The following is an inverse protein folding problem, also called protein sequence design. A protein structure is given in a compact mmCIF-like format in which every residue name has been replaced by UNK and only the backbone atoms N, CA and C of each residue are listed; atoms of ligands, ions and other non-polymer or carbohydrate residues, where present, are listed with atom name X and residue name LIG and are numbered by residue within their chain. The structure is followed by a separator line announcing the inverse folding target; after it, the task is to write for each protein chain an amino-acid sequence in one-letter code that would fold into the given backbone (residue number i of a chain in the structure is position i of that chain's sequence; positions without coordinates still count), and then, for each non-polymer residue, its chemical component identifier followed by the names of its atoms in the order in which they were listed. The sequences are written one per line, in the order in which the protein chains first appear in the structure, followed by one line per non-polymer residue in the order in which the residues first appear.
data_IF_384980464974
#
_entry.id   IF_384980464974
#
_cell.length_a   1.000
_cell.length_b   1.000
_cell.length_c   1.000
_cell.angle_alpha   90.00
_cell.angle_beta   90.00
_cell.angle_gamma   90.00
#
_symmetry.space_group_name_H-M   'P 1'
#
loop_
_entity.id
_entity.type
_entity.pdbx_description
1 polymer ?
#
# COMPACT_ATOMS: atom_id res chain seq x y z
N UNK A 1 15.84 51.13 -21.60
CA UNK A 1 15.67 49.95 -22.07
C UNK A 1 13.62 49.94 -21.57
N UNK A 2 13.00 49.78 -22.94
CA UNK A 2 11.42 49.42 -22.82
C UNK A 2 10.99 48.27 -22.25
N UNK A 3 10.49 48.67 -20.69
CA UNK A 3 10.00 47.47 -20.22
C UNK A 3 8.70 46.72 -20.74
N UNK A 4 8.11 47.04 -21.72
CA UNK A 4 6.63 46.64 -22.55
C UNK A 4 7.47 45.81 -23.64
N UNK A 5 8.78 46.57 -24.25
CA UNK A 5 9.25 45.57 -25.03
C UNK A 5 9.75 44.42 -24.99
N UNK A 6 10.16 44.29 -23.45
CA UNK A 6 10.69 43.26 -22.47
C UNK A 6 9.37 42.24 -22.18
N UNK A 7 8.33 42.80 -21.87
CA UNK A 7 7.35 42.08 -21.19
C UNK A 7 6.56 41.12 -22.95
N UNK A 8 6.59 42.03 -23.60
CA UNK A 8 6.09 41.12 -24.80
C UNK A 8 6.90 40.23 -25.43
N UNK A 9 8.63 40.17 -25.44
CA UNK A 9 9.49 39.29 -25.89
C UNK A 9 9.59 38.02 -25.17
N UNK A 10 9.77 38.98 -23.41
CA UNK A 10 9.90 37.15 -22.79
C UNK A 10 8.61 37.03 -21.75
N UNK A 11 8.00 37.28 -21.85
CA UNK A 11 6.29 37.12 -21.41
C UNK A 11 6.08 37.28 -19.76
N UNK A 12 6.81 37.18 -18.99
CA UNK A 12 6.54 38.20 -17.46
C UNK A 12 6.41 39.78 -17.57
N UNK A 13 5.58 39.76 -16.87
CA UNK A 13 4.79 41.35 -16.96
C UNK A 13 5.43 42.16 -16.48
N UNK A 14 5.48 43.26 -16.55
CA UNK A 14 6.89 44.66 -16.98
C UNK A 14 6.88 44.91 -15.45
N UNK A 15 6.03 44.70 -14.48
CA UNK A 15 6.67 44.86 -12.79
C UNK A 15 7.34 43.19 -12.68
N UNK A 16 6.89 42.64 -13.08
CA UNK A 16 8.02 41.47 -12.52
C UNK A 16 9.28 41.59 -13.04
N UNK A 17 9.59 42.30 -14.41
CA UNK A 17 11.18 42.37 -14.99
C UNK A 17 11.64 43.61 -14.07
N UNK A 18 10.98 44.50 -14.13
CA UNK A 18 11.42 45.95 -12.89
C UNK A 18 11.66 45.61 -11.76
N UNK A 19 10.82 44.37 -11.11
CA UNK A 19 11.65 43.78 -9.82
C UNK A 19 12.79 43.29 -9.88
N UNK A 20 12.94 41.69 -10.78
CA UNK A 20 13.89 41.17 -11.23
C UNK A 20 15.16 42.24 -11.55
N UNK A 21 15.10 43.28 -12.14
CA UNK A 21 16.61 44.43 -12.66
C UNK A 21 16.68 45.23 -11.44
N UNK A 22 15.85 45.58 -10.35
CA UNK A 22 15.95 46.09 -8.94
C UNK A 22 16.55 45.40 -8.01
N UNK A 23 16.32 43.85 -8.14
CA UNK A 23 17.13 42.82 -7.47
C UNK A 23 18.59 42.80 -7.49
N UNK A 24 18.71 42.31 -9.52
CA UNK A 24 19.94 42.68 -9.81
C UNK A 24 21.17 43.56 -9.74
N UNK A 25 20.54 44.93 -9.73
CA UNK A 25 21.55 46.06 -9.40
C UNK A 25 21.46 45.84 -7.55
N UNK A 26 21.01 45.46 -7.19
CA UNK A 26 21.58 45.43 -5.20
C UNK A 26 22.04 44.14 -5.35
N UNK A 27 21.87 43.26 -5.85
CA UNK A 27 22.42 41.83 -5.31
C UNK A 27 23.21 41.35 -6.23
N UNK A 28 23.52 41.45 -7.83
CA UNK A 28 24.39 41.11 -9.09
C UNK A 28 23.61 39.75 -9.46
N UNK A 29 22.70 39.34 -9.04
CA UNK A 29 21.28 37.94 -8.93
C UNK A 29 20.27 38.27 -8.99
N UNK A 30 19.30 37.27 -10.03
CA UNK A 30 17.73 37.45 -10.13
C UNK A 30 17.21 36.65 -9.62
N UNK A 31 17.93 35.94 -9.11
CA UNK A 31 17.19 34.37 -8.43
C UNK A 31 16.94 34.91 -7.12
N UNK A 32 15.86 34.01 -6.86
CA UNK A 32 15.03 34.38 -4.99
C UNK A 32 15.79 34.34 -4.32
N UNK A 33 16.05 34.93 -3.03
CA UNK A 33 16.44 34.21 -1.97
C UNK A 33 16.36 33.18 -1.13
N UNK A 34 17.10 32.06 -1.09
CA UNK A 34 16.12 31.47 -0.51
C UNK A 34 15.29 31.75 1.03
N UNK A 35 14.41 31.16 1.25
CA UNK A 35 13.58 31.44 2.28
C UNK A 35 14.10 30.88 3.03
N UNK A 36 14.52 31.85 4.40
CA UNK A 36 15.10 31.95 5.60
C UNK A 36 14.57 30.41 6.69
N UNK A 37 15.05 29.70 7.04
CA UNK A 37 14.29 28.13 7.79
C UNK A 37 13.29 29.34 8.55
N UNK A 38 12.51 28.94 9.02
CA UNK A 38 11.48 29.33 9.77
C UNK A 38 11.75 28.34 11.21
N UNK A 39 11.96 29.41 12.32
CA UNK A 39 12.63 29.19 13.24
C UNK A 39 11.61 28.07 13.93
N UNK A 40 12.18 27.25 14.48
CA UNK A 40 11.41 26.70 15.29
C UNK A 40 10.01 27.48 16.33
N UNK A 41 8.80 26.91 16.79
CA UNK A 41 8.05 28.06 17.39
C UNK A 41 8.19 27.68 19.07
N UNK A 42 8.78 26.40 19.59
CA UNK A 42 9.12 25.94 20.95
C UNK A 42 10.73 25.93 21.24
N UNK A 43 11.66 26.11 21.91
CA UNK A 43 12.62 26.06 22.51
C UNK A 43 12.89 24.62 22.55
N UNK A 44 13.92 24.34 22.13
CA UNK A 44 15.23 23.33 21.87
C UNK A 44 14.59 22.09 22.99
N UNK A 45 14.25 22.33 24.08
CA UNK A 45 13.86 21.13 25.03
C UNK A 45 12.78 20.65 24.95
N UNK A 46 11.38 21.52 24.24
CA UNK A 46 10.33 21.06 24.08
C UNK A 46 10.59 20.35 22.75
N UNK A 47 11.02 20.66 21.70
CA UNK A 47 11.21 20.28 20.71
C UNK A 47 11.69 18.54 20.96
N UNK A 48 12.78 18.23 21.62
CA UNK A 48 13.29 17.43 21.98
C UNK A 48 12.66 16.35 23.16
N UNK A 49 11.56 17.08 23.78
CA UNK A 49 10.34 16.58 25.03
C UNK A 49 9.67 15.59 24.20
N UNK A 50 8.84 16.80 22.96
CA UNK A 50 7.96 16.03 22.49
C UNK A 50 8.50 14.53 20.91
N UNK A 51 9.85 15.16 21.08
CA UNK A 51 10.03 14.02 20.28
C UNK A 51 10.12 12.71 20.35
N UNK A 52 10.69 12.84 21.61
CA UNK A 52 10.85 11.28 23.10
C UNK A 52 9.33 11.10 23.04
N UNK A 53 8.26 12.21 23.46
CA UNK A 53 7.12 11.53 23.59
C UNK A 53 6.40 10.97 22.35
N UNK A 54 6.07 11.68 21.75
CA UNK A 54 5.95 10.63 20.02
C UNK A 54 6.51 9.58 19.76
N UNK A 55 8.05 9.09 19.95
CA UNK A 55 8.52 8.06 20.13
C UNK A 55 7.88 7.15 21.21
N UNK A 56 7.15 7.38 22.19
CA UNK A 56 6.99 6.60 23.06
C UNK A 56 5.21 6.38 22.86
N UNK A 57 4.44 6.73 22.48
CA UNK A 57 3.49 6.82 22.00
C UNK A 57 2.90 7.51 20.72
N UNK A 58 3.04 6.51 20.06
CA UNK A 58 2.70 6.85 18.34
C UNK A 58 1.41 6.57 18.11
N UNK A 59 0.49 6.90 18.80
CA UNK A 59 -0.99 6.72 18.37
C UNK A 59 -1.76 7.46 19.35
N UNK A 60 -1.07 8.44 20.17
CA UNK A 60 -1.39 9.91 21.12
C UNK A 60 -2.92 10.37 19.66
N UNK A 61 -3.05 11.27 20.32
CA UNK A 61 -4.50 12.15 20.51
C UNK A 61 -3.92 13.59 20.62
N UNK A 62 -3.84 14.66 19.98
CA UNK A 62 -3.62 15.85 20.41
C UNK A 62 -3.49 16.04 21.20
N UNK A 63 -4.83 16.35 22.29
CA UNK A 63 -5.24 16.66 23.35
C UNK A 63 -4.07 15.78 24.38
N UNK A 64 -3.69 14.98 24.44
CA UNK A 64 -3.14 14.19 25.39
C UNK A 64 -1.30 14.77 25.17
N UNK A 65 -0.73 15.13 23.93
CA UNK A 65 0.36 15.86 23.76
C UNK A 65 -0.06 17.30 24.51
N UNK A 66 -0.74 17.98 24.46
CA UNK A 66 -1.15 18.99 25.06
C UNK A 66 -1.44 19.08 26.55
N UNK A 67 -1.80 18.12 27.19
CA UNK A 67 -2.17 17.43 28.36
C UNK A 67 -0.34 17.48 28.92
N UNK A 68 0.44 16.87 28.68
CA UNK A 68 1.99 16.55 28.28
C UNK A 68 2.59 17.56 28.40
N UNK A 69 2.37 18.39 28.08
CA UNK A 69 2.80 19.97 27.28
C UNK A 69 2.90 20.89 28.87
N UNK A 70 0.91 20.97 29.17
CA UNK A 70 0.97 21.69 29.87
C UNK A 70 1.97 21.27 31.46
N UNK A 71 1.89 20.30 31.70
CA UNK A 71 2.63 19.35 32.80
C UNK A 71 3.78 19.17 33.25
N UNK A 72 4.28 19.19 32.00
CA UNK A 72 6.07 19.54 31.87
C UNK A 72 6.65 21.07 31.83
N UNK A 73 5.68 21.59 30.86
CA UNK A 73 6.24 23.37 30.95
C UNK A 73 5.18 23.99 30.86
N UNK A 74 4.59 24.31 32.08
CA UNK A 74 3.47 25.30 33.06
C UNK A 74 3.60 26.48 32.74
N UNK A 75 5.26 27.05 32.20
CA UNK A 75 5.39 28.16 31.70
C UNK A 75 5.60 28.54 29.99
N UNK A 76 4.92 27.41 28.97
CA UNK A 76 5.23 27.42 27.79
C UNK A 76 3.58 27.99 26.99
N UNK A 77 3.55 29.26 26.53
CA UNK A 77 2.73 29.65 25.70
C UNK A 77 2.16 28.88 24.55
N UNK A 78 1.22 29.31 23.47
CA UNK A 78 1.34 28.58 22.13
C UNK A 78 1.23 26.77 22.13
N UNK A 79 0.09 26.12 22.59
CA UNK A 79 -0.33 24.98 22.87
C UNK A 79 -1.88 24.57 22.57
N UNK A 80 -2.03 24.94 21.68
CA UNK A 80 -3.04 25.02 20.46
C UNK A 80 -2.96 23.61 19.64
N UNK A 81 -3.78 23.12 19.40
CA UNK A 81 -4.55 21.75 18.77
C UNK A 81 -3.42 22.53 17.14
N UNK A 82 -3.68 23.92 17.17
CA UNK A 82 -3.22 24.24 15.55
C UNK A 82 -1.68 24.17 15.59
N UNK A 83 -1.04 24.81 16.39
CA UNK A 83 0.18 25.49 16.70
C UNK A 83 1.14 23.90 16.84
N UNK A 84 0.87 22.83 17.75
CA UNK A 84 1.15 21.59 17.84
C UNK A 84 1.41 20.90 16.30
N UNK A 85 0.22 20.70 15.76
CA UNK A 85 0.46 20.08 14.28
C UNK A 85 1.04 20.74 13.53
N UNK A 86 1.54 21.88 13.33
CA UNK A 86 2.55 23.11 13.05
C UNK A 86 4.18 22.43 13.24
N UNK A 87 3.97 22.39 14.76
CA UNK A 87 5.30 22.25 15.02
C UNK A 87 5.50 20.31 14.82
N UNK A 88 4.81 19.33 14.86
CA UNK A 88 4.76 18.30 14.29
C UNK A 88 5.12 18.24 12.94
N UNK A 89 4.54 18.75 12.04
CA UNK A 89 4.91 18.78 10.38
C UNK A 89 5.74 19.81 10.08
N UNK A 90 6.21 20.93 10.55
CA UNK A 90 7.27 21.27 9.87
C UNK A 90 8.34 21.45 11.15
N UNK A 91 8.69 21.42 12.01
CA UNK A 91 9.59 21.46 12.96
C UNK A 91 10.52 20.00 13.31
N UNK A 92 9.29 19.53 13.32
CA UNK A 92 10.12 17.85 13.58
C UNK A 92 9.95 17.17 12.43
N UNK A 93 9.11 17.19 11.34
CA UNK A 93 8.97 16.84 9.88
C UNK A 93 7.93 15.55 9.82
N UNK A 94 7.36 15.28 11.03
CA UNK A 94 6.47 14.05 11.39
C UNK A 94 5.10 14.32 10.44
N UNK A 95 4.49 13.47 10.17
CA UNK A 95 3.39 13.33 9.19
C UNK A 95 2.42 12.23 9.76
N UNK A 96 0.97 12.65 9.72
CA UNK A 96 -0.33 11.66 10.33
C UNK A 96 0.00 10.54 9.45
N UNK A 97 0.21 9.28 9.67
CA UNK A 97 0.08 8.28 9.07
C UNK A 97 -1.22 7.25 9.00
N UNK A 98 -1.42 6.26 8.05
CA UNK A 98 -2.71 5.40 8.50
C UNK A 98 -1.52 4.71 9.15
N UNK A 99 -2.41 3.77 10.34
CA UNK A 99 -1.82 2.76 11.13
C UNK A 99 -1.56 1.58 10.19
N UNK A 100 -0.65 1.00 10.15
CA UNK A 100 -0.22 -0.32 9.37
C UNK A 100 -0.40 -1.02 10.75
N UNK A 101 -1.47 -1.81 10.40
CA UNK A 101 -1.71 -3.10 11.57
C UNK A 101 -0.66 -4.65 11.62
N UNK A 102 0.51 -4.91 12.12
CA UNK A 102 0.99 -5.73 12.19
C UNK A 102 0.96 -6.48 12.92
N UNK A 103 0.72 -8.06 12.58
CA UNK A 103 0.07 -9.03 13.32
C UNK A 103 1.59 -9.29 14.33
N UNK A 104 1.05 -8.89 15.80
CA UNK A 104 2.10 -9.26 16.68
C UNK A 104 2.57 -10.89 16.56
N UNK A 105 2.10 -11.94 16.76
CA UNK A 105 2.32 -13.29 15.82
C UNK A 105 3.04 -13.46 15.04
N UNK A 106 3.14 -12.25 14.03
CA UNK A 106 4.49 -12.44 13.09
C UNK A 106 5.63 -12.88 13.52
N UNK A 107 6.97 -13.83 13.15
CA UNK A 107 7.86 -14.19 13.87
C UNK A 107 9.20 -13.87 12.55
N UNK A 108 9.78 -12.96 12.69
CA UNK A 108 10.99 -12.31 11.89
C UNK A 108 11.73 -13.73 11.61
N UNK A 109 12.05 -14.87 12.06
CA UNK A 109 12.26 -16.19 11.53
C UNK A 109 11.78 -16.84 10.73
N UNK A 110 10.41 -17.03 11.01
CA UNK A 110 9.52 -17.52 9.94
C UNK A 110 9.89 -16.67 8.04
N UNK A 111 10.04 -15.08 8.22
CA UNK A 111 9.83 -14.34 7.41
C UNK A 111 11.48 -15.00 6.41
N UNK A 112 11.95 -15.40 7.26
CA UNK A 112 14.10 -15.59 7.15
C UNK A 112 14.17 -16.94 6.37
N UNK A 113 13.13 -18.19 7.38
CA UNK A 113 13.29 -18.94 6.72
C UNK A 113 13.04 -19.08 5.09
N UNK A 114 11.12 -18.01 5.16
CA UNK A 114 10.41 -18.36 4.05
C UNK A 114 11.53 -17.38 2.95
N UNK A 115 11.98 -16.69 2.84
CA UNK A 115 13.20 -16.17 2.00
C UNK A 115 14.31 -16.84 1.48
N UNK A 116 14.85 -17.98 2.50
CA UNK A 116 15.97 -18.93 2.31
C UNK A 116 15.52 -20.02 1.46
N UNK A 117 13.83 -20.46 1.64
CA UNK A 117 13.49 -20.65 0.77
C UNK A 117 13.20 -20.46 -0.50
N UNK A 118 12.68 -19.44 -0.64
CA UNK A 118 12.37 -18.71 -1.98
C UNK A 118 13.23 -18.84 -2.86
N UNK A 119 14.26 -17.93 -2.08
CA UNK A 119 15.97 -18.13 -2.58
C UNK A 119 16.58 -18.84 -3.49
N UNK A 120 16.13 -20.39 -2.82
CA UNK A 120 16.80 -21.65 -3.30
C UNK A 120 16.13 -22.40 -4.70
N UNK A 121 15.34 -21.22 -5.01
CA UNK A 121 14.30 -22.05 -6.06
C UNK A 121 14.00 -20.74 -7.46
N UNK A 122 14.30 -19.48 -6.57
CA UNK A 122 13.72 -17.87 -7.31
C UNK A 122 15.17 -17.41 -8.67
N UNK A 123 14.33 -17.12 -9.50
CA UNK A 123 15.61 -16.70 -10.36
C UNK A 123 14.77 -15.04 -10.86
N UNK A 124 14.15 -14.72 -11.26
CA UNK A 124 13.02 -13.86 -11.91
C UNK A 124 11.68 -13.78 -11.44
N UNK A 125 10.68 -12.71 -11.30
CA UNK A 125 9.21 -12.49 -10.93
C UNK A 125 8.44 -13.28 -12.00
N UNK A 126 8.54 -13.20 -13.22
CA UNK A 126 7.89 -13.75 -13.96
C UNK A 126 7.54 -15.37 -13.59
N UNK A 127 8.44 -16.16 -12.52
CA UNK A 127 8.29 -17.60 -11.96
C UNK A 127 7.09 -17.59 -11.35
N UNK A 128 6.86 -16.24 -10.29
CA UNK A 128 5.91 -16.66 -9.27
C UNK A 128 4.79 -15.96 -9.44
N UNK A 129 3.44 -16.91 -8.94
CA UNK A 129 1.92 -16.93 -9.37
C UNK A 129 1.49 -16.79 -7.93
N UNK A 130 0.96 -16.13 -7.71
CA UNK A 130 0.32 -15.43 -5.84
C UNK A 130 -1.14 -16.20 -6.36
N UNK A 131 -1.63 -17.26 -5.00
CA UNK A 131 -2.77 -17.52 -4.97
C UNK A 131 -3.26 -17.38 -3.57
N UNK A 132 -4.80 -16.83 -3.95
CA UNK A 132 -5.64 -16.50 -2.74
C UNK A 132 -7.03 -16.21 -3.17
N UNK A 133 -7.63 -15.84 -1.63
CA UNK A 133 -9.42 -15.48 -1.95
C UNK A 133 -9.95 -14.44 -1.11
N UNK A 134 -10.62 -13.53 -2.10
CA UNK A 134 -10.95 -12.38 -1.73
C UNK A 134 -12.68 -12.83 -1.96
N UNK A 135 -13.05 -11.88 -0.99
CA UNK A 135 -14.79 -12.11 -0.25
C UNK A 135 -15.68 -10.57 -0.58
N UNK A 136 -16.46 -9.92 -1.04
CA UNK A 136 -16.95 -8.72 -1.70
C UNK A 136 -18.67 -9.12 -1.00
N UNK A 137 -19.19 -8.63 -0.31
CA UNK A 137 -21.01 -8.26 0.04
C UNK A 137 -21.34 -7.17 -1.06
N UNK A 138 -22.52 -7.03 -0.96
CA UNK A 138 -23.04 -5.93 -2.08
C UNK A 138 -22.55 -4.88 -1.02
N UNK A 139 -23.06 -4.62 0.48
CA UNK A 139 -22.45 -3.11 0.96
C UNK A 139 -20.95 -2.72 0.73
N UNK A 140 -20.15 -3.64 0.53
CA UNK A 140 -18.65 -3.27 0.61
C UNK A 140 -18.45 -2.79 -1.02
N UNK A 141 -19.37 -2.93 -2.21
CA UNK A 141 -19.78 -1.69 -3.16
C UNK A 141 -19.49 -0.52 -3.50
N UNK A 142 -20.67 0.01 -2.00
CA UNK A 142 -21.01 1.40 -2.17
C UNK A 142 -20.14 2.38 -1.85
N UNK A 143 -20.00 3.94 -2.12
CA UNK A 143 -19.17 4.43 -1.92
C UNK A 143 -19.65 5.33 -0.61
N UNK A 144 -18.54 5.44 0.31
CA UNK A 144 -18.80 5.75 1.48
C UNK A 144 -18.98 7.32 2.01
N UNK A 145 -18.83 8.13 1.12
CA UNK A 145 -18.76 9.65 0.94
C UNK A 145 -19.54 9.73 -0.30
N UNK A 146 -20.38 11.13 0.22
CA UNK A 146 -21.43 12.31 -0.96
C UNK A 146 -20.89 13.19 -0.67
N UNK A 147 -21.59 14.24 -0.97
CA UNK A 147 -21.58 15.74 -1.01
C UNK A 147 -23.40 16.13 -0.48
N UNK A 148 -23.38 16.80 0.01
CA UNK A 148 -24.65 17.84 0.42
C UNK A 148 -24.14 18.91 0.80
N UNK A 149 -25.28 19.99 0.75
CA UNK A 149 -25.34 21.18 1.36
C UNK A 149 -24.60 21.50 3.57
N UNK A 150 -24.14 22.73 3.48
CA UNK A 150 -23.03 23.04 4.61
C UNK A 150 -24.33 22.43 5.60
N UNK A 151 -24.22 21.76 6.54
CA UNK A 151 -25.10 21.50 7.87
C UNK A 151 -26.35 20.58 7.14
N UNK A 152 -26.15 19.94 5.81
CA UNK A 152 -27.24 18.61 5.50
C UNK A 152 -26.73 17.76 5.60
N UNK A 153 -27.36 16.50 6.16
CA UNK A 153 -26.75 15.16 5.80
C UNK A 153 -26.82 14.55 4.54
N UNK A 154 -25.72 13.95 3.89
CA UNK A 154 -26.10 13.60 2.75
C UNK A 154 -26.90 12.11 3.52
N UNK A 155 -27.91 11.54 2.58
CA UNK A 155 -28.66 10.41 2.75
C UNK A 155 -28.39 9.77 1.87
N UNK A 156 -28.31 8.85 1.31
CA UNK A 156 -28.75 7.60 0.31
C UNK A 156 -29.23 6.35 1.02
N UNK A 157 -30.13 6.10 0.10
CA UNK A 157 -31.22 4.79 0.48
C UNK A 157 -30.56 3.87 0.19
N UNK A 158 -29.89 2.80 1.17
CA UNK A 158 -29.44 1.14 0.31
C UNK A 158 -30.52 0.34 1.22
N UNK A 159 -30.46 -0.96 0.54
CA UNK A 159 -30.61 -2.14 0.11
C UNK A 159 -30.33 -2.25 1.59
N UNK A 160 -31.14 -2.45 2.61
CA UNK A 160 -30.61 -3.21 4.25
C UNK A 160 -30.24 -4.45 4.20
N UNK A 161 -30.67 -5.87 3.39
CA UNK A 161 -29.67 -6.85 3.16
C UNK A 161 -28.52 -6.78 2.59
N UNK A 162 -27.37 -7.58 2.85
CA UNK A 162 -25.92 -7.63 2.55
C UNK A 162 -25.88 -8.21 0.71
N UNK A 163 -27.13 -8.50 0.42
CA UNK A 163 -26.99 -9.43 -0.65
C UNK A 163 -26.16 -11.16 -0.39
N UNK A 164 -26.09 -11.35 -1.31
CA UNK A 164 -25.22 -12.62 -1.71
C UNK A 164 -23.70 -12.38 -1.51
N UNK A 165 -23.02 -13.31 -0.94
CA UNK A 165 -21.25 -13.05 -0.65
C UNK A 165 -21.03 -13.81 -1.68
N UNK A 166 -20.38 -12.90 -2.73
CA UNK A 166 -19.33 -13.90 -3.52
C UNK A 166 -17.76 -13.80 -3.29
N UNK A 167 -17.53 -15.04 -3.26
CA UNK A 167 -16.09 -14.87 -3.25
C UNK A 167 -15.36 -15.20 -4.34
N UNK A 168 -13.84 -14.79 -4.84
CA UNK A 168 -13.33 -14.77 -5.68
C UNK A 168 -11.51 -15.32 -5.38
N UNK A 169 -11.52 -16.75 -5.94
CA UNK A 169 -9.85 -17.21 -5.82
C UNK A 169 -9.46 -16.59 -7.15
N UNK A 170 -8.63 -15.58 -6.73
CA UNK A 170 -7.51 -15.31 -7.91
C UNK A 170 -6.20 -15.74 -7.93
N UNK A 171 -5.46 -16.11 -9.48
CA UNK A 171 -3.98 -15.99 -9.31
C UNK A 171 -3.43 -14.82 -10.45
N UNK A 172 -2.36 -14.24 -9.63
CA UNK A 172 -1.69 -13.02 -9.88
C UNK A 172 -0.15 -13.12 -10.56
N UNK A 173 0.08 -13.29 -11.52
CA UNK A 173 1.38 -13.78 -11.76
C UNK A 173 2.46 -11.54 -11.85
N UNK A 174 3.54 -11.75 -12.63
CA UNK A 174 4.13 -10.32 -12.63
C UNK A 174 3.49 -9.31 -13.04
N UNK A 175 2.52 -9.35 -14.12
CA UNK A 175 1.55 -9.00 -14.76
C UNK A 175 0.38 -8.59 -15.08
N UNK A 176 -0.22 -9.76 -14.85
CA UNK A 176 -1.74 -8.86 -14.13
C UNK A 176 -2.44 -10.44 -13.44
N UNK A 177 -3.70 -10.40 -12.85
CA UNK A 177 -4.31 -11.48 -12.89
C UNK A 177 -4.73 -12.19 -13.98
N UNK A 178 -4.00 -13.49 -13.84
CA UNK A 178 -3.78 -14.57 -15.13
C UNK A 178 -5.06 -15.22 -15.12
N UNK A 179 -5.68 -15.49 -13.71
CA UNK A 179 -6.91 -16.69 -14.19
C UNK A 179 -7.83 -16.21 -12.58
N UNK A 180 -8.88 -16.32 -12.75
CA UNK A 180 -10.28 -16.53 -12.01
C UNK A 180 -11.00 -16.95 -11.86
N UNK A 181 -11.86 -17.60 -10.48
CA UNK A 181 -13.26 -18.19 -10.56
C UNK A 181 -13.83 -17.30 -8.87
N UNK A 182 -15.13 -17.95 -9.32
CA UNK A 182 -16.00 -16.82 -8.70
C UNK A 182 -17.10 -18.34 -7.93
N UNK A 183 -17.41 -17.90 -6.84
CA UNK A 183 -18.00 -18.61 -6.15
C UNK A 183 -19.66 -17.84 -5.21
N UNK A 184 -20.99 -18.51 -4.92
CA UNK A 184 -21.57 -17.84 -4.03
C UNK A 184 -21.24 -18.03 -2.62
N UNK A 185 -21.25 -17.66 -2.14
CA UNK A 185 -20.68 -17.80 -0.40
C UNK A 185 -19.34 -17.69 -0.12
N UNK A 186 -18.87 -19.07 0.43
CA UNK A 186 -17.00 -19.22 0.51
C UNK A 186 -16.70 -20.25 -0.18
N UNK A 187 -15.29 -20.26 -0.31
CA UNK A 187 -14.84 -21.45 -0.94
C UNK A 187 -15.01 -22.63 -0.05
N UNK A 188 -15.02 -23.61 -0.44
CA UNK A 188 -14.59 -25.18 0.59
C UNK A 188 -13.67 -26.10 0.32
N UNK A 189 -12.88 -26.69 0.53
CA UNK A 189 -11.76 -27.50 0.31
C UNK A 189 -11.87 -27.84 -0.94
N UNK A 190 -13.16 -28.79 -1.37
CA UNK A 190 -13.27 -28.97 -2.93
C UNK A 190 -13.24 -28.41 -3.77
N UNK A 191 -14.35 -27.00 -3.48
CA UNK A 191 -14.76 -25.85 -4.47
C UNK A 191 -13.74 -25.32 -4.93
N UNK A 192 -12.45 -25.42 -3.85
CA UNK A 192 -10.90 -24.37 -4.35
C UNK A 192 -10.45 -25.20 -5.10
N UNK A 193 -10.33 -26.34 -4.22
CA UNK A 193 -9.01 -27.46 -5.71
C UNK A 193 -10.07 -27.35 -7.10
N UNK A 194 -11.28 -27.62 -6.93
CA UNK A 194 -11.62 -27.59 -9.09
C UNK A 194 -11.68 -25.90 -8.99
N UNK A 195 -11.66 -25.11 -8.26
CA UNK A 195 -11.29 -23.84 -9.19
C UNK A 195 -10.29 -24.11 -9.48
N UNK A 196 -8.85 -24.29 -8.95
CA UNK A 196 -7.29 -24.61 -9.12
C UNK A 196 -7.18 -25.14 -10.13
N UNK A 197 -7.65 -26.49 -10.16
CA UNK A 197 -7.39 -27.18 -10.85
C UNK A 197 -7.76 -26.81 -12.16
N UNK A 198 -9.18 -26.32 -12.45
CA UNK A 198 -9.74 -25.39 -14.17
C UNK A 198 -9.16 -24.29 -14.39
N UNK A 199 -9.05 -23.35 -13.67
CA UNK A 199 -8.40 -22.04 -13.89
C UNK A 199 -7.10 -21.67 -13.70
N UNK A 200 -6.23 -21.90 -13.10
CA UNK A 200 -4.89 -22.23 -12.48
C UNK A 200 -3.91 -23.42 -13.42
N UNK A 201 -4.24 -24.77 -13.14
CA UNK A 201 -3.57 -26.02 -13.64
C UNK A 201 -3.09 -25.46 -15.07
N UNK A 202 -4.02 -25.04 -15.65
CA UNK A 202 -3.33 -25.05 -17.52
C UNK A 202 -2.70 -24.04 -17.74
N UNK A 203 -2.20 -22.62 -16.86
CA UNK A 203 -1.13 -21.60 -17.19
C UNK A 203 -0.17 -21.86 -16.74
N UNK A 204 0.20 -23.54 -15.39
CA UNK A 204 1.37 -23.29 -14.50
C UNK A 204 2.71 -24.13 -15.48
N UNK A 205 3.83 -23.89 -15.29
CA UNK A 205 4.74 -24.56 -16.41
C UNK A 205 5.62 -25.59 -15.46
N UNK A 206 6.55 -26.61 -15.92
CA UNK A 206 7.41 -26.54 -15.02
C UNK A 206 8.47 -25.73 -14.58
N UNK A 207 9.25 -25.81 -13.42
CA UNK A 207 10.22 -25.29 -12.74
C UNK A 207 11.26 -25.63 -13.27
N UNK A 208 12.46 -25.25 -14.09
CA UNK A 208 12.33 -23.64 -13.66
C UNK A 208 11.49 -22.26 -14.92
N UNK A 209 10.53 -22.25 -15.64
CA UNK A 209 10.10 -21.81 -16.10
C UNK A 209 9.42 -20.70 -15.63
N UNK A 210 9.02 -19.61 -16.65
CA UNK A 210 7.81 -18.59 -16.16
C UNK A 210 6.35 -19.26 -15.48
N UNK A 211 5.85 -18.95 -14.52
CA UNK A 211 4.67 -19.75 -13.89
C UNK A 211 5.32 -20.80 -13.22
N UNK A 212 5.98 -21.31 -12.17
CA UNK A 212 6.66 -22.24 -11.96
C UNK A 212 6.74 -22.19 -10.52
N UNK A 213 6.54 -21.40 -9.82
CA UNK A 213 6.51 -21.21 -8.58
C UNK A 213 5.15 -20.31 -7.84
N UNK A 214 4.44 -21.74 -7.49
CA UNK A 214 2.87 -21.09 -6.76
C UNK A 214 3.29 -21.18 -5.42
N UNK A 215 2.49 -19.66 -4.99
CA UNK A 215 2.83 -19.07 -3.29
C UNK A 215 1.46 -19.00 -2.76
N UNK A 216 0.98 -19.69 -1.67
CA UNK A 216 -0.25 -19.23 -1.32
C UNK A 216 -0.12 -18.90 0.24
N UNK A 217 -1.19 -18.42 1.08
CA UNK A 217 -0.82 -18.29 2.11
C UNK A 217 -1.17 -19.66 3.36
N UNK A 218 -1.35 -18.90 4.70
CA UNK A 218 -0.57 -20.41 5.27
C UNK A 218 -2.34 -20.67 5.78
N UNK A 219 -3.33 -20.72 5.18
CA UNK A 219 -4.31 -20.95 5.68
C UNK A 219 -4.89 -22.61 5.37
N UNK A 220 -5.63 -23.38 6.55
CA UNK A 220 -5.96 -24.92 6.59
C UNK A 220 -6.27 -25.19 4.86
N UNK A 221 -7.19 -24.30 4.68
CA UNK A 221 -8.00 -24.56 3.66
C UNK A 221 -6.91 -24.98 2.21
N UNK A 222 -5.89 -24.38 2.50
CA UNK A 222 -5.15 -24.63 1.09
C UNK A 222 -3.99 -25.77 1.57
N UNK A 223 -3.90 -26.02 2.89
CA UNK A 223 -2.69 -27.39 3.98
C UNK A 223 -3.38 -28.63 3.27
N UNK A 224 -3.57 -29.09 2.24
CA UNK A 224 -4.09 -30.29 2.26
C UNK A 224 -3.19 -30.92 0.65
N UNK A 225 -2.86 -32.69 0.86
CA UNK A 225 -2.38 -33.25 -0.33
C UNK A 225 -2.02 -33.17 -1.35
N UNK A 226 -4.19 -33.27 -1.82
CA UNK A 226 -4.21 -33.21 -3.33
C UNK A 226 -3.89 -32.13 -4.11
N UNK A 227 -4.06 -30.98 -3.83
CA UNK A 227 -3.46 -29.71 -4.05
C UNK A 227 -1.92 -29.75 -4.14
N UNK A 228 -1.11 -29.81 -3.30
CA UNK A 228 0.71 -30.63 -3.67
C UNK A 228 0.34 -30.90 -4.41
N UNK A 229 -0.04 -32.17 -4.55
CA UNK A 229 -0.41 -33.21 -5.60
C UNK A 229 -0.14 -32.53 -7.38
N UNK A 230 -1.21 -31.95 -6.97
CA UNK A 230 -1.88 -31.13 -8.31
C UNK A 230 -0.61 -30.44 -8.57
N UNK A 231 0.31 -29.41 -7.66
CA UNK A 231 1.01 -28.48 -8.37
C UNK A 231 2.28 -29.65 -8.83
N UNK A 232 2.24 -30.01 -7.69
CA UNK A 232 3.76 -31.14 -8.53
C UNK A 232 3.93 -31.95 -9.70
N UNK A 233 2.48 -32.41 -10.10
CA UNK A 233 2.35 -33.35 -10.97
C UNK A 233 2.64 -32.05 -12.06
N UNK A 234 2.38 -30.81 -12.36
CA UNK A 234 2.61 -29.60 -12.94
C UNK A 234 3.97 -29.58 -12.98
N UNK A 235 4.80 -30.05 -12.28
CA UNK A 235 6.31 -30.01 -12.48
C UNK A 235 6.41 -28.67 -11.39
N UNK A 236 6.00 -27.90 -11.17
CA UNK A 236 5.81 -26.44 -10.48
C UNK A 236 6.45 -26.69 -8.89
N UNK A 237 6.89 -25.92 -8.71
CA UNK A 237 6.97 -25.69 -7.16
C UNK A 237 5.81 -25.14 -5.98
N UNK A 238 5.76 -25.64 -5.06
CA UNK A 238 5.02 -24.89 -3.95
C UNK A 238 5.31 -24.29 -2.90
N UNK A 239 5.07 -23.27 -2.33
CA UNK A 239 5.36 -22.75 -1.37
C UNK A 239 4.35 -21.86 -0.51
N UNK A 240 4.45 -21.80 1.32
CA UNK A 240 3.17 -21.42 1.94
C UNK A 240 3.91 -20.05 2.49
N UNK A 241 3.46 -18.69 2.25
CA UNK A 241 4.20 -17.61 3.32
C UNK A 241 3.89 -17.86 4.84
N UNK A 242 5.03 -16.99 4.91
CA UNK A 242 4.90 -16.83 6.61
C UNK A 242 3.55 -16.45 7.05
N UNK A 243 3.12 -17.50 8.38
CA UNK A 243 1.84 -16.79 9.01
C UNK A 243 1.97 -15.34 9.13
N UNK A 244 0.54 -14.69 9.53
CA UNK A 244 0.15 -13.01 9.30
C UNK A 244 1.42 -12.17 8.51
N UNK A 245 2.02 -12.15 7.30
CA UNK A 245 2.49 -12.05 6.29
C UNK A 245 2.35 -11.16 5.32
N UNK A 246 1.22 -10.08 5.32
CA UNK A 246 0.37 -10.10 4.40
C UNK A 246 1.43 -8.72 3.04
N UNK A 247 2.47 -8.21 3.79
CA UNK A 247 3.35 -7.72 3.32
C UNK A 247 4.32 -8.33 2.37
N UNK A 248 4.04 -9.80 2.26
CA UNK A 248 4.74 -10.62 1.10
C UNK A 248 3.65 -11.31 0.34
N UNK A 249 2.47 -10.80 0.22
CA UNK A 249 1.30 -11.28 -0.60
C UNK A 249 1.08 -10.46 -1.40
N UNK A 250 2.07 -10.11 -3.04
CA UNK A 250 1.17 -9.17 -3.57
C UNK A 250 -0.78 -8.92 -4.13
N UNK A 251 -0.85 -10.16 -3.87
CA UNK A 251 -2.16 -10.39 -5.01
C UNK A 251 -3.01 -9.06 -3.64
N UNK A 252 -2.76 -9.69 -2.37
CA UNK A 252 -3.53 -8.49 -1.25
C UNK A 252 -3.91 -7.07 -1.57
N UNK A 253 -2.46 -6.76 -2.63
CA UNK A 253 -2.68 -5.50 -2.82
C UNK A 253 -3.57 -5.33 -4.13
N UNK A 254 -3.74 -6.45 -4.89
CA UNK A 254 -4.18 -6.54 -6.13
C UNK A 254 -5.70 -6.42 -5.81
N UNK A 255 -6.09 -7.49 -4.72
CA UNK A 255 -7.53 -6.73 -4.13
C UNK A 255 -7.73 -5.82 -3.73
N UNK A 256 -6.71 -4.75 -3.11
CA UNK A 256 -7.23 -4.41 -2.93
C UNK A 256 -7.47 -2.99 -4.12
N UNK A 257 -6.81 -2.97 -5.14
CA UNK A 257 -6.80 -2.22 -6.28
C UNK A 257 -8.32 -2.72 -6.95
N UNK A 258 -8.42 -4.07 -6.77
CA UNK A 258 -10.02 -4.45 -7.25
C UNK A 258 -11.34 -3.85 -6.72
N UNK A 259 -10.81 -3.97 -5.23
CA UNK A 259 -12.30 -3.29 -4.46
C UNK A 259 -12.44 -1.94 -4.87
N UNK A 260 -11.08 -1.59 -4.88
CA UNK A 260 -11.22 0.42 -5.25
C UNK A 260 -12.07 0.41 -6.46
N UNK A 261 -11.29 -0.32 -7.87
CA UNK A 261 -12.05 0.24 -8.68
C UNK A 261 -13.40 -0.47 -9.06
N UNK A 262 -14.11 -1.57 -8.40
CA UNK A 262 -15.41 -2.01 -8.38
C UNK A 262 -16.27 -0.50 -7.41
N UNK A 263 -15.96 -0.28 -6.64
CA UNK A 263 -16.19 0.91 -5.96
C UNK A 263 -16.77 1.88 -6.41
N UNK A 264 -15.69 2.21 -7.20
CA UNK A 264 -15.71 3.92 -8.01
C UNK A 264 -16.59 3.52 -9.55
N UNK A 265 -16.47 2.10 -10.25
CA UNK A 265 -16.77 2.03 -11.68
C UNK A 265 -18.33 1.30 -11.63
N UNK A 266 -18.40 0.33 -10.69
CA UNK A 266 -19.33 -0.99 -10.61
C UNK A 266 -19.83 -0.96 -9.55
N UNK A 267 -20.26 0.05 -8.91
CA UNK A 267 -20.52 -0.23 -7.42
C UNK A 267 -22.22 -0.67 -7.41
N UNK A 268 -23.29 -0.30 -8.43
CA UNK A 268 -24.38 -0.37 -8.46
C UNK A 268 -24.38 -1.62 -9.38
N UNK A 269 -23.43 -2.12 -10.02
CA UNK A 269 -24.02 -3.25 -10.83
C UNK A 269 -23.33 -4.48 -10.09
N UNK A 270 -21.93 -4.70 -9.71
CA UNK A 270 -21.49 -5.58 -9.11
C UNK A 270 -22.49 -6.61 -7.94
N UNK A 271 -23.80 -5.79 -6.96
CA UNK A 271 -24.41 -6.78 -6.74
C UNK A 271 -25.69 -7.74 -7.71
N UNK A 272 -25.20 -7.29 -8.90
CA UNK A 272 -26.89 -7.61 -9.59
C UNK A 272 -26.01 -8.99 -10.35
N UNK A 273 -24.88 -8.53 -10.86
CA UNK A 273 -23.72 -9.56 -12.18
C UNK A 273 -22.50 -9.24 -11.42
N UNK A 274 -21.97 -10.24 -10.19
CA UNK A 274 -20.62 -10.14 -9.86
C UNK A 274 -20.02 -10.48 -11.08
N UNK A 275 -20.24 -11.59 -11.90
CA UNK A 275 -18.58 -12.44 -12.52
C UNK A 275 -18.62 -11.45 -14.12
N UNK A 276 -19.57 -10.57 -14.37
CA UNK A 276 -19.66 -10.25 -15.75
C UNK A 276 -18.99 -8.57 -15.36
N UNK A 277 -18.77 -8.19 -13.86
CA UNK A 277 -18.37 -7.23 -13.74
C UNK A 277 -16.67 -7.63 -13.18
N UNK A 278 -16.42 -8.50 -12.27
CA UNK A 278 -14.90 -9.30 -12.71
C UNK A 278 -14.47 -9.55 -13.51
N UNK A 279 -15.24 -10.27 -14.86
CA UNK A 279 -14.32 -9.65 -15.94
C UNK A 279 -14.12 -8.92 -16.90
N UNK A 280 -14.54 -7.74 -16.52
CA UNK A 280 -14.07 -6.11 -16.79
C UNK A 280 -13.19 -5.29 -15.86
N UNK A 281 -13.55 -5.91 -14.90
CA UNK A 281 -12.59 -5.14 -13.70
C UNK A 281 -10.95 -5.76 -13.34
N UNK A 282 -11.23 -7.04 -13.01
CA UNK A 282 -9.87 -7.81 -13.52
C UNK A 282 -8.79 -7.40 -14.21
N UNK A 283 -8.41 -7.44 -15.45
CA UNK A 283 -7.98 -7.19 -16.52
C UNK A 283 -7.45 -5.60 -16.18
N UNK A 284 -8.37 -4.75 -16.08
CA UNK A 284 -8.50 -2.98 -16.12
C UNK A 284 -7.86 -2.99 -14.75
N UNK A 285 -7.56 -3.41 -13.74
CA UNK A 285 -6.98 -3.33 -12.46
C UNK A 285 -5.80 -3.39 -12.35
N UNK A 286 -5.19 -4.14 -13.12
CA UNK A 286 -3.57 -4.47 -13.32
C UNK A 286 -2.86 -3.57 -13.88
N UNK A 287 -3.43 -2.65 -14.91
CA UNK A 287 -3.40 -2.32 -16.39
C UNK A 287 -2.62 -0.40 -15.13
N UNK A 288 -2.38 -0.29 -14.82
CA UNK A 288 -2.29 1.11 -14.03
C UNK A 288 -0.61 1.11 -13.99
N UNK A 289 0.23 2.47 -14.06
CA UNK A 289 1.74 2.79 -14.34
C UNK A 289 2.67 1.62 -14.10
N UNK A 290 2.33 1.46 -12.67
CA UNK A 290 3.24 0.26 -12.59
C UNK A 290 2.89 -1.43 -12.64
N UNK A 291 1.51 -1.92 -13.03
CA UNK A 291 0.99 -2.76 -13.09
C UNK A 291 1.18 -3.67 -12.25
N UNK A 292 1.11 -5.18 -12.24
CA UNK A 292 1.57 -6.23 -11.45
C UNK A 292 2.87 -6.02 -10.57
N UNK A 293 3.99 -5.94 -11.93
CA UNK A 293 5.61 -5.63 -11.60
C UNK A 293 5.55 -4.54 -10.54
N UNK A 294 4.91 -3.46 -10.72
CA UNK A 294 4.99 -2.39 -8.85
C UNK A 294 4.71 -3.00 -8.15
N UNK A 295 3.73 -4.26 -7.69
CA UNK A 295 3.13 -4.61 -7.04
C UNK A 295 3.97 -5.73 -6.04
N UNK A 296 4.62 -6.19 -6.75
CA UNK A 296 5.74 -7.19 -6.86
C UNK A 296 6.92 -6.63 -6.33
N UNK A 297 7.64 -5.65 -7.02
CA UNK A 297 8.64 -5.11 -6.34
C UNK A 297 8.48 -4.29 -5.17
N UNK A 298 7.10 -3.98 -4.71
CA UNK A 298 6.36 -3.48 -3.66
C UNK A 298 6.94 -4.51 -2.56
N UNK A 299 6.81 -5.84 -2.54
CA UNK A 299 6.54 -7.16 -1.82
C UNK A 299 7.81 -7.46 -1.48
N UNK A 300 9.30 -6.85 -2.37
CA UNK A 300 10.58 -7.51 -2.30
C UNK A 300 10.51 -8.60 -2.88
N UNK A 301 9.95 -8.46 -4.29
CA UNK A 301 10.18 -9.91 -5.19
C UNK A 301 11.07 -9.45 -6.49
N UNK A 302 11.48 -8.34 -6.41
CA UNK A 302 12.69 -7.90 -7.25
C UNK A 302 13.53 -9.09 -7.45
N UNK A 303 14.13 -8.94 -8.26
CA UNK A 303 15.64 -10.30 -8.21
C UNK A 303 16.88 -9.60 -7.45
N UNK A 304 16.91 -7.96 -7.56
CA UNK A 304 18.16 -7.57 -7.04
C UNK A 304 17.96 -7.24 -5.80
N UNK A 305 16.73 -6.93 -4.98
CA UNK A 305 16.38 -6.61 -3.44
C UNK A 305 16.27 -7.82 -2.43
N UNK A 306 15.40 -9.18 -3.01
CA UNK A 306 15.52 -10.09 -2.44
C UNK A 306 16.59 -10.46 -1.63
N UNK A 307 17.96 -10.53 -2.56
CA UNK A 307 19.25 -10.99 -2.42
C UNK A 307 20.12 -9.77 -1.25
N UNK A 308 20.07 -8.48 -1.37
CA UNK A 308 20.08 -7.28 -0.40
C UNK A 308 19.58 -7.43 0.94
N UNK A 309 18.11 -7.75 0.60
CA UNK A 309 17.25 -8.09 2.16
C UNK A 309 17.97 -9.29 2.78
N UNK A 310 17.92 -10.80 2.67
CA UNK A 310 18.89 -11.15 3.42
C UNK A 310 19.87 -10.93 3.80
N UNK A 311 20.61 -10.35 2.99
CA UNK A 311 22.42 -10.10 3.40
C UNK A 311 22.64 -9.08 4.48
N UNK A 312 21.07 -7.94 4.28
CA UNK A 312 20.67 -6.89 5.49
C UNK A 312 20.78 -7.59 6.88
N UNK A 313 19.60 -8.59 6.46
CA UNK A 313 18.77 -9.67 7.35
C UNK A 313 20.06 -10.55 8.42
N UNK A 314 20.52 -10.85 8.09
CA UNK A 314 21.86 -11.69 8.22
C UNK A 314 22.97 -10.90 8.86
N UNK A 315 23.37 -9.69 8.27
CA UNK A 315 24.07 -8.93 9.59
C UNK A 315 23.67 -8.38 10.73
N UNK A 316 22.00 -8.18 10.58
CA UNK A 316 21.67 -7.34 11.84
C UNK A 316 21.50 -8.79 12.94
N UNK A 317 21.37 -9.85 12.64
CA UNK A 317 21.54 -10.76 13.32
C UNK A 317 22.70 -11.30 13.91
N UNK A 318 23.75 -11.30 13.20
CA UNK A 318 25.27 -11.15 13.82
C UNK A 318 25.38 -10.31 14.84
N UNK A 319 24.87 -8.97 14.75
CA UNK A 319 25.38 -8.07 15.76
C UNK A 319 24.05 -7.43 16.88
N UNK A 320 23.12 -8.41 17.11
CA UNK A 320 22.46 -8.67 18.27
C UNK A 320 23.48 -10.13 19.20
N UNK A 321 23.93 -10.73 18.77
CA UNK A 321 24.92 -11.69 19.50
C UNK A 321 25.85 -11.37 20.17
N UNK A 322 26.34 -10.06 19.90
CA UNK A 322 27.31 -9.52 20.23
C UNK A 322 26.71 -8.36 21.52
#
# INVERSE_FOLDING_TARGET
MDLKFLSELFGPKTRTIQRWYQRFLRTGDVADTPRALRRSRWPPDVVEAVEKYVKGHPTFYIEELQDFLRDEFPNLRNISASTICRALNFDLQLTRKKLTKAAREALPEEILVYQAKLEAIYSFPDQLVFLDETSKDGRDAFRRYARSKKGTKAVVKLPFSRGSRVSVMAALDSKEFMSWRCTEGTFTRSKFHDAFAEAVVPHLNPWPLPRSIVIMDNAKIHMFKELQDTVHQCGAKLLFLPPYSPELNPIEIAFGQLKRWIQRHANLCFPLCPEKVLEVAMPLCTEQEAGAEGIFAHCGYDANELRKSIFDSLRNVRHSET
#
